data_IF_438805890632
#
_entry.id   IF_438805890632
#
_cell.length_a   1.000
_cell.length_b   1.000
_cell.length_c   1.000
_cell.angle_alpha   90.00
_cell.angle_beta   90.00
_cell.angle_gamma   90.00
#
_symmetry.space_group_name_H-M   'P 1'
#
loop_
_entity.id
_entity.type
_entity.pdbx_description
1 polymer ?
#
# COMPACT_ATOMS: atom_id res chain seq x y z
N UNK A 1 -9.14 19.41 20.64
CA UNK A 1 -8.69 19.94 19.92
C UNK A 1 -8.16 19.50 18.57
N UNK A 2 -9.08 19.42 17.50
CA UNK A 2 -8.51 19.45 15.69
C UNK A 2 -7.42 19.98 15.60
N UNK A 3 -6.19 19.94 15.55
CA UNK A 3 -5.33 20.31 15.21
C UNK A 3 -4.74 20.58 13.96
N UNK A 4 -6.31 20.95 13.15
CA UNK A 4 -6.60 21.21 11.42
C UNK A 4 -5.84 22.67 11.14
N UNK A 5 -5.06 23.22 10.05
CA UNK A 5 -5.22 24.60 9.91
C UNK A 5 -6.67 24.66 9.16
N UNK A 6 -6.47 26.21 8.80
CA UNK A 6 -7.81 26.92 8.34
C UNK A 6 -8.74 25.85 7.33
N UNK A 7 -7.59 25.69 6.28
CA UNK A 7 -7.76 24.77 4.67
C UNK A 7 -8.60 23.29 5.60
N UNK A 8 -8.20 22.54 6.57
CA UNK A 8 -8.59 21.71 7.12
C UNK A 8 -6.73 20.55 6.80
N UNK A 9 -5.38 20.72 6.75
CA UNK A 9 -4.83 20.39 6.63
C UNK A 9 -4.15 19.91 7.77
N UNK A 10 -3.52 18.82 8.62
CA UNK A 10 -3.20 18.60 9.58
C UNK A 10 -1.74 18.99 9.83
N UNK A 11 -1.85 19.61 10.86
CA UNK A 11 0.34 20.39 11.43
C UNK A 11 0.71 19.13 11.30
N UNK A 12 0.12 18.19 12.57
CA UNK A 12 1.21 16.98 12.40
C UNK A 12 0.54 15.52 12.49
N UNK A 13 0.84 14.69 11.04
CA UNK A 13 0.87 13.81 10.73
C UNK A 13 0.31 12.34 11.73
N UNK A 14 1.07 12.36 12.93
CA UNK A 14 0.64 11.67 14.08
C UNK A 14 -0.88 11.66 14.70
N UNK A 15 -1.25 13.20 14.39
CA UNK A 15 -2.73 13.60 14.86
C UNK A 15 -3.30 13.95 14.13
N UNK A 16 -3.32 13.17 13.00
CA UNK A 16 -3.90 13.37 11.47
C UNK A 16 -5.17 12.30 11.55
N UNK A 17 -6.64 12.91 11.81
CA UNK A 17 -7.81 12.75 11.01
C UNK A 17 -7.95 11.87 9.79
N UNK A 18 -6.82 11.89 8.98
CA UNK A 18 -6.99 11.85 8.01
C UNK A 18 -5.94 10.13 7.50
N UNK A 19 -6.66 8.76 7.65
CA UNK A 19 -5.97 7.44 7.93
C UNK A 19 -6.52 6.71 7.01
N UNK A 20 -5.78 5.78 6.14
CA UNK A 20 -5.88 4.79 5.49
C UNK A 20 -5.60 3.51 6.29
N UNK A 21 -6.19 2.77 6.41
CA UNK A 21 -6.45 1.59 7.06
C UNK A 21 -6.76 -0.03 5.95
N UNK A 22 -5.40 -1.13 6.17
CA UNK A 22 -5.22 -2.24 5.41
C UNK A 22 -4.83 -2.69 6.23
N UNK A 23 -5.19 -4.25 6.04
CA UNK A 23 -4.50 -5.48 6.14
C UNK A 23 -3.93 -6.15 4.81
N UNK A 24 -2.16 -6.08 5.10
CA UNK A 24 -1.73 -6.47 3.97
C UNK A 24 -1.04 -7.82 4.81
N UNK A 25 -0.78 -8.54 3.77
CA UNK A 25 -0.02 -10.22 4.56
C UNK A 25 -0.65 -10.91 5.71
N UNK A 26 -1.82 -10.07 6.48
CA UNK A 26 -2.29 -10.49 7.95
C UNK A 26 -1.73 -8.94 9.09
N UNK A 27 -0.66 -7.95 8.64
CA UNK A 27 -0.53 -7.32 9.21
C UNK A 27 -1.28 -5.87 9.07
N UNK A 28 -1.72 -5.18 10.12
CA UNK A 28 -2.93 -3.80 9.98
C UNK A 28 -1.25 -2.44 9.12
N UNK A 29 -1.98 -2.20 8.38
CA UNK A 29 -1.09 -1.05 7.70
C UNK A 29 -2.20 0.21 8.14
N UNK A 30 -1.47 1.42 9.00
CA UNK A 30 -1.97 2.33 9.08
C UNK A 30 -1.15 3.54 8.37
N UNK A 31 -1.80 4.51 7.30
CA UNK A 31 -1.22 5.47 6.60
C UNK A 31 -1.76 6.66 6.91
N UNK A 32 -1.08 7.55 7.37
CA UNK A 32 -1.81 8.63 7.81
C UNK A 32 -1.37 10.16 6.88
N UNK A 33 -2.39 10.59 6.32
CA UNK A 33 -2.02 12.15 5.70
C UNK A 33 -1.89 13.39 5.83
N UNK A 34 -1.55 14.12 5.61
CA UNK A 34 -2.23 15.50 6.16
C UNK A 34 -3.05 15.86 5.94
N UNK A 35 -3.76 15.92 4.80
CA UNK A 35 -4.96 16.27 3.91
C UNK A 35 -6.28 15.15 3.64
N UNK A 36 -7.04 15.38 3.73
CA UNK A 36 -8.12 14.49 2.73
C UNK A 36 -8.10 14.53 1.15
N UNK A 37 -7.53 15.43 0.81
CA UNK A 37 -6.78 15.39 -0.45
C UNK A 37 -5.99 14.40 -1.13
N UNK A 38 -5.04 14.83 -0.15
CA UNK A 38 -3.68 13.30 -0.17
C UNK A 38 -4.51 12.28 -0.44
N UNK A 39 -5.33 11.98 1.01
CA UNK A 39 -5.85 10.41 1.21
C UNK A 39 -6.48 9.79 0.12
N UNK A 40 -7.72 10.75 -0.44
CA UNK A 40 -8.25 10.40 -1.65
C UNK A 40 -7.51 9.87 -3.10
N UNK A 41 -6.22 10.97 -3.09
CA UNK A 41 -5.65 10.67 -4.39
C UNK A 41 -4.75 9.27 -4.21
N UNK A 42 -4.42 9.00 -2.84
CA UNK A 42 -3.68 8.01 -2.92
C UNK A 42 -4.95 6.83 -3.42
N UNK A 43 -5.58 6.47 -2.55
CA UNK A 43 -6.90 5.54 -2.81
C UNK A 43 -7.14 5.88 -3.96
N UNK A 44 -7.49 6.49 -5.07
CA UNK A 44 -7.45 6.41 -6.09
C UNK A 44 -6.45 6.01 -7.11
N UNK A 45 -5.53 6.40 -6.66
CA UNK A 45 -3.89 5.82 -7.49
C UNK A 45 -3.89 4.41 -7.49
N UNK A 46 -4.27 3.94 -6.48
CA UNK A 46 -3.47 2.44 -5.50
C UNK A 46 -3.17 1.48 -6.26
N UNK A 47 -4.40 1.00 -6.80
CA UNK A 47 -4.32 -0.06 -7.72
C UNK A 47 -3.65 0.06 -8.69
N UNK A 48 -3.74 1.27 -9.47
CA UNK A 48 -2.92 1.72 -10.80
C UNK A 48 -1.58 1.28 -10.31
N UNK A 49 -0.80 2.14 -9.33
CA UNK A 49 0.56 2.00 -8.97
C UNK A 49 1.13 0.64 -8.20
N UNK A 50 -0.28 -0.35 -7.90
CA UNK A 50 0.32 -1.59 -7.22
C UNK A 50 0.68 -2.30 -8.50
N UNK A 51 -0.41 -2.66 -9.85
CA UNK A 51 -0.15 -3.19 -11.17
C UNK A 51 1.02 -2.83 -11.71
N UNK A 52 1.90 -1.50 -11.69
CA UNK A 52 2.86 -0.89 -12.13
C UNK A 52 3.83 -1.80 -11.68
N UNK A 53 4.14 -1.45 -9.90
CA UNK A 53 5.09 -2.08 -9.74
C UNK A 53 5.14 -4.06 -9.35
N UNK A 54 4.11 -4.34 -9.73
CA UNK A 54 4.05 -5.44 -9.45
C UNK A 54 4.54 -5.76 -10.92
N UNK A 55 4.26 -5.45 -12.14
CA UNK A 55 5.03 -5.82 -13.82
C UNK A 55 6.11 -5.38 -13.56
N UNK A 56 6.75 -4.59 -13.10
CA UNK A 56 8.49 -3.96 -13.19
C UNK A 56 8.85 -5.20 -12.14
N UNK A 57 9.03 -5.39 -11.19
CA UNK A 57 9.04 -6.72 -10.55
C UNK A 57 9.42 -8.34 -11.45
N UNK A 58 7.78 -8.09 -11.74
CA UNK A 58 7.83 -9.79 -12.80
C UNK A 58 8.38 -9.42 -14.04
N UNK A 59 8.45 -8.22 -14.48
CA UNK A 59 9.30 -8.20 -15.52
C UNK A 59 10.69 -8.56 -16.08
N UNK A 60 11.54 -8.10 -14.63
CA UNK A 60 12.52 -7.61 -13.92
C UNK A 60 13.19 -9.38 -13.64
N UNK A 61 12.72 -9.76 -12.55
CA UNK A 61 13.04 -11.28 -12.27
C UNK A 61 12.23 -12.41 -12.46
N UNK A 62 10.71 -12.54 -13.15
CA UNK A 62 10.03 -13.35 -13.49
C UNK A 62 9.33 -13.96 -12.30
N UNK A 63 9.17 -13.72 -11.26
CA UNK A 63 8.75 -13.80 -9.82
C UNK A 63 7.46 -13.36 -9.97
N UNK A 64 6.59 -14.00 -9.25
CA UNK A 64 5.02 -13.25 -8.71
C UNK A 64 5.36 -12.84 -7.36
N UNK A 65 5.61 -11.98 -6.48
CA UNK A 65 5.59 -12.07 -5.61
C UNK A 65 4.59 -10.56 -5.23
N UNK A 66 4.13 -10.70 -3.95
CA UNK A 66 3.03 -10.05 -3.47
C UNK A 66 4.03 -9.04 -2.77
N UNK A 67 3.91 -7.32 -3.22
CA UNK A 67 4.21 -6.29 -3.57
C UNK A 67 3.65 -5.24 -3.05
N UNK A 68 2.40 -5.63 -2.24
CA UNK A 68 1.41 -4.28 -2.29
C UNK A 68 1.58 -3.46 -1.12
N UNK A 69 2.43 -3.88 -0.17
CA UNK A 69 2.77 -3.21 0.66
C UNK A 69 4.19 -2.32 0.13
N UNK A 70 4.90 -2.54 0.03
CA UNK A 70 6.09 -2.04 -0.83
C UNK A 70 5.58 -0.86 -2.09
N UNK A 71 4.05 -1.49 -2.82
CA UNK A 71 3.90 -0.78 -3.84
C UNK A 71 3.07 1.02 -2.60
N UNK A 72 1.97 0.52 -1.60
CA UNK A 72 1.53 1.73 -0.94
C UNK A 72 2.81 2.08 -0.24
N UNK A 73 3.71 2.20 -0.10
CA UNK A 73 4.77 2.79 0.92
C UNK A 73 5.41 3.46 -0.55
N UNK A 74 5.78 3.35 -1.82
CA UNK A 74 5.83 3.76 -2.49
C UNK A 74 4.84 5.27 -2.85
N UNK A 75 3.97 5.12 -3.12
CA UNK A 75 3.01 5.53 -3.83
C UNK A 75 2.52 6.79 -2.53
N UNK A 76 2.86 6.20 -1.50
CA UNK A 76 2.39 6.91 -0.34
C UNK A 76 3.75 8.19 -0.11
N UNK A 77 4.89 7.91 -0.54
CA UNK A 77 5.76 8.72 -0.27
C UNK A 77 5.77 9.87 -1.73
N UNK A 78 4.82 9.61 -2.87
CA UNK A 78 4.98 10.50 -3.81
C UNK A 78 3.95 11.34 -3.41
N UNK A 79 2.96 11.24 -2.89
CA UNK A 79 2.07 12.00 -2.60
C UNK A 79 1.69 12.67 -1.34
N UNK A 80 2.51 12.10 -0.57
CA UNK A 80 2.83 13.01 1.06
C UNK A 80 3.61 13.32 1.12
N UNK A 81 3.73 14.70 0.82
CA UNK A 81 4.84 15.89 0.86
C UNK A 81 5.58 16.22 2.10
N UNK A 82 4.75 16.69 3.03
CA UNK A 82 4.62 16.93 4.23
C UNK A 82 5.35 16.02 5.31
N UNK A 83 5.73 14.81 4.86
CA UNK A 83 6.34 13.79 5.84
C UNK A 83 6.18 12.65 5.90
N UNK A 84 6.40 12.10 6.76
CA UNK A 84 6.38 10.14 6.64
C UNK A 84 5.55 9.58 8.38
N UNK A 85 4.65 9.31 8.27
CA UNK A 85 3.96 8.55 9.49
C UNK A 85 3.29 7.68 8.73
N UNK A 86 3.62 5.95 9.72
CA UNK A 86 2.59 4.90 9.75
C UNK A 86 2.30 4.56 10.67
N UNK A 87 1.75 3.72 10.67
CA UNK A 87 1.48 2.71 12.08
C UNK A 87 1.52 1.12 11.05
N UNK A 88 2.40 0.11 11.72
CA UNK A 88 2.28 -1.53 11.35
C UNK A 88 2.21 -2.07 12.52
N UNK A 89 1.17 -3.03 12.58
CA UNK A 89 0.59 -3.75 14.20
C UNK A 89 0.72 -2.67 15.13
N UNK A 90 0.61 -1.36 15.41
CA UNK A 90 0.50 0.26 16.09
C UNK A 90 2.11 0.52 15.82
N UNK A 91 2.92 -0.51 15.39
CA UNK A 91 4.30 -0.25 15.73
C UNK A 91 4.65 1.34 14.88
N UNK A 92 5.48 2.61 15.51
CA UNK A 92 4.89 3.64 14.67
C UNK A 92 5.94 3.71 13.52
N UNK A 93 6.54 4.21 12.64
CA UNK A 93 7.58 4.31 11.63
C UNK A 93 7.19 5.66 11.29
N UNK A 94 8.49 6.45 11.51
CA UNK A 94 8.21 8.12 10.86
C UNK A 94 9.36 8.41 9.95
N UNK A 95 10.27 7.79 9.38
CA UNK A 95 11.21 7.29 8.22
C UNK A 95 10.67 6.11 7.13
N UNK A 96 10.30 6.31 5.82
CA UNK A 96 10.78 5.15 4.79
C UNK A 96 12.03 4.21 5.13
N UNK A 97 12.97 4.94 5.66
CA UNK A 97 14.34 3.95 5.34
C UNK A 97 14.31 3.44 6.76
N UNK A 98 13.53 3.71 7.92
CA UNK A 98 13.63 2.86 9.33
C UNK A 98 12.67 1.29 8.94
N UNK A 99 11.81 1.22 7.53
CA UNK A 99 11.13 0.37 7.14
C UNK A 99 12.17 -0.98 6.39
N UNK A 100 11.85 -1.90 6.85
CA UNK A 100 12.62 -3.06 6.02
C UNK A 100 11.08 -4.30 6.21
N UNK A 101 11.24 -4.19 4.88
CA UNK A 101 10.13 -5.54 3.70
C UNK A 101 11.02 -6.82 3.88
N UNK A 102 10.23 -7.86 4.78
CA UNK A 102 10.86 -8.82 5.14
C UNK A 102 9.81 -10.41 4.37
N UNK A 103 10.14 -10.53 3.42
CA UNK A 103 9.17 -11.71 2.25
C UNK A 103 9.25 -12.87 2.74
N UNK A 104 9.28 -13.32 3.94
CA UNK A 104 9.51 -14.92 4.34
C UNK A 104 8.11 -15.40 4.46
N UNK A 105 7.20 -15.31 3.30
CA UNK A 105 6.61 -16.65 3.12
C UNK A 105 6.15 -16.87 1.97
N UNK A 106 6.53 -18.07 1.91
CA UNK A 106 5.79 -18.66 0.50
C UNK A 106 4.73 -18.63 0.63
N UNK A 107 4.03 -18.19 -0.62
CA UNK A 107 2.47 -18.08 -0.87
C UNK A 107 2.15 -19.91 -1.67
N UNK A 108 1.81 -20.97 -1.64
CA UNK A 108 1.89 -21.91 -2.64
C UNK A 108 0.44 -21.29 -3.85
N UNK A 109 0.79 -21.32 -4.64
CA UNK A 109 -0.35 -21.19 -5.59
C UNK A 109 -1.26 -22.22 -5.45
N UNK A 110 -2.80 -22.52 -5.40
CA UNK A 110 -3.98 -23.39 -5.08
C UNK A 110 -3.90 -23.43 -6.74
N UNK A 111 -4.15 -24.98 -6.71
CA UNK A 111 -3.98 -25.78 -7.98
C UNK A 111 -5.25 -25.48 -8.37
N UNK A 112 -6.59 -25.32 -7.64
CA UNK A 112 -7.76 -24.93 -8.46
C UNK A 112 -7.92 -23.33 -8.85
N UNK A 113 -7.14 -22.36 -9.21
CA UNK A 113 -7.13 -21.05 -10.06
C UNK A 113 -6.84 -21.76 -11.46
N UNK A 114 -5.98 -22.62 -11.50
CA UNK A 114 -6.08 -22.69 -13.30
C UNK A 114 -6.76 -23.94 -13.84
N UNK A 115 -7.66 -24.10 -13.02
CA UNK A 115 -8.96 -25.20 -13.52
C UNK A 115 -10.00 -24.27 -14.42
N UNK A 116 -10.18 -22.77 -13.75
CA UNK A 116 -11.46 -22.41 -14.62
C UNK A 116 -10.92 -21.44 -15.78
N UNK A 117 -9.83 -20.98 -15.72
CA UNK A 117 -9.16 -20.59 -16.97
C UNK A 117 -9.03 -21.59 -18.19
N UNK A 118 -9.07 -22.82 -17.93
CA UNK A 118 -8.97 -23.67 -18.87
C UNK A 118 -10.21 -24.12 -19.31
N UNK A 119 -11.27 -24.09 -19.19
CA UNK A 119 -12.29 -24.38 -19.16
C UNK A 119 -13.15 -23.46 -20.27
N UNK A 120 -12.67 -22.42 -19.80
CA UNK A 120 -13.30 -21.24 -21.13
C UNK A 120 -12.52 -21.31 -22.21
N UNK A 121 -11.64 -21.31 -22.55
CA UNK A 121 -10.79 -21.56 -23.68
C UNK A 121 -10.79 -22.75 -24.51
N UNK A 122 -11.35 -23.82 -24.42
CA UNK A 122 -11.61 -24.68 -24.70
C UNK A 122 -13.20 -25.16 -25.74
N UNK A 123 -13.62 -24.07 -26.07
CA UNK A 123 -14.93 -23.91 -26.78
C UNK A 123 -14.79 -23.32 -27.95
N UNK A 124 -14.24 -23.83 -28.84
CA UNK A 124 -14.36 -23.50 -30.67
C UNK A 124 -14.15 -24.93 -30.95
#
# INVERSE_FOLDING_TARGET
MTNLTRNGVAKELATSPYIFTEIVNGEQLDIYFSSKLHMNNFIQKRNDNYNMIYNYIYKRFKYRVDCRMLADLNLYTKIETRGFYIKINHKEYVCPDHIILNGENKMKKSYAEWCETLTINSSD
#
